data_IF_293820109837
#
_entry.id   IF_293820109837
#
_cell.length_a   1.000
_cell.length_b   1.000
_cell.length_c   1.000
_cell.angle_alpha   90.00
_cell.angle_beta   90.00
_cell.angle_gamma   90.00
#
_symmetry.space_group_name_H-M   'P 1'
#
loop_
_entity.id
_entity.type
_entity.pdbx_description
1 polymer ?
#
# COMPACT_ATOMS: atom_id res chain seq x y z
N UNK A 1 -2.50 -14.42 -38.01
CA UNK A 1 -2.09 -14.15 -36.85
C UNK A 1 -1.41 -14.55 -35.73
N UNK A 2 -0.59 -14.13 -35.12
CA UNK A 2 0.04 -14.74 -34.13
C UNK A 2 -0.75 -14.66 -33.12
N UNK A 3 -1.03 -15.84 -32.40
CA UNK A 3 -1.56 -16.37 -30.94
C UNK A 3 -1.12 -15.53 -30.16
N UNK A 4 -2.23 -14.85 -29.65
CA UNK A 4 -2.19 -13.54 -27.98
C UNK A 4 -2.58 -15.33 -26.97
N UNK A 5 -3.56 -16.02 -26.95
CA UNK A 5 -4.28 -16.33 -25.68
C UNK A 5 -3.82 -18.16 -26.00
N UNK A 6 -3.96 -18.62 -25.09
CA UNK A 6 -3.94 -20.01 -24.77
C UNK A 6 -5.06 -21.02 -25.49
N UNK A 7 -6.00 -20.05 -26.01
CA UNK A 7 -7.45 -20.61 -26.21
C UNK A 7 -7.01 -20.73 -27.86
N UNK A 8 -6.75 -19.55 -28.49
CA UNK A 8 -6.14 -19.42 -29.54
C UNK A 8 -5.04 -20.59 -30.30
N UNK A 9 -3.88 -21.34 -29.70
CA UNK A 9 -3.06 -21.96 -29.30
C UNK A 9 -4.01 -23.49 -30.04
N UNK A 10 -4.79 -23.78 -28.81
CA UNK A 10 -6.13 -24.65 -28.88
C UNK A 10 -6.37 -25.03 -30.33
N UNK A 11 -7.29 -23.62 -30.84
CA UNK A 11 -8.03 -23.51 -31.53
C UNK A 11 -7.06 -24.09 -33.14
N UNK A 12 -6.01 -23.54 -32.91
CA UNK A 12 -5.21 -23.72 -33.90
C UNK A 12 -4.80 -25.16 -34.40
N UNK A 13 -4.32 -25.64 -33.07
CA UNK A 13 -4.30 -27.29 -33.02
C UNK A 13 -5.07 -28.05 -33.24
N UNK A 14 -6.60 -27.84 -33.18
CA UNK A 14 -7.63 -28.56 -33.55
C UNK A 14 -7.97 -28.21 -34.94
N UNK A 15 -7.90 -26.96 -35.33
CA UNK A 15 -8.72 -26.41 -37.19
C UNK A 15 -7.51 -26.99 -37.70
N UNK A 16 -6.21 -26.36 -37.54
CA UNK A 16 -5.45 -26.81 -38.58
C UNK A 16 -4.49 -27.92 -38.45
N UNK A 17 -4.25 -28.83 -37.24
CA UNK A 17 -3.73 -29.96 -37.09
C UNK A 17 -4.88 -31.23 -36.59
N UNK A 18 -6.33 -31.17 -36.47
CA UNK A 18 -7.19 -31.91 -36.03
C UNK A 18 -6.88 -33.00 -34.79
N UNK A 19 -6.49 -32.13 -33.76
CA UNK A 19 -6.34 -32.36 -32.31
C UNK A 19 -7.87 -32.39 -32.10
N UNK A 20 -7.86 -33.29 -31.25
CA UNK A 20 -9.19 -33.56 -30.24
C UNK A 20 -9.10 -32.88 -29.13
N UNK A 21 -10.64 -32.48 -28.75
CA UNK A 21 -10.02 -31.47 -27.69
C UNK A 21 -9.17 -31.62 -26.40
N UNK A 22 -9.47 -33.29 -25.70
CA UNK A 22 -8.28 -34.01 -24.38
C UNK A 22 -6.81 -33.18 -25.25
N UNK A 23 -6.08 -34.12 -26.51
CA UNK A 23 -4.93 -33.20 -26.76
C UNK A 23 -4.54 -31.66 -27.08
N UNK A 24 -5.56 -30.96 -27.38
CA UNK A 24 -5.67 -29.39 -27.44
C UNK A 24 -5.45 -29.27 -26.26
N UNK A 25 -6.23 -29.69 -25.05
CA UNK A 25 -5.80 -29.12 -23.58
C UNK A 25 -4.61 -29.76 -22.96
N UNK A 26 -4.08 -31.09 -23.24
CA UNK A 26 -2.84 -31.23 -23.27
C UNK A 26 -1.48 -30.64 -23.83
N UNK A 27 -1.94 -29.73 -24.83
CA UNK A 27 -0.76 -28.98 -25.32
C UNK A 27 -0.76 -27.62 -24.63
N UNK A 28 -2.04 -27.08 -23.81
CA UNK A 28 -1.89 -25.73 -23.37
C UNK A 28 -1.37 -26.07 -21.57
N UNK A 29 -1.79 -27.44 -21.22
CA UNK A 29 -0.98 -27.78 -20.07
C UNK A 29 0.70 -27.85 -20.30
N UNK A 30 1.13 -28.36 -21.21
CA UNK A 30 2.52 -28.68 -21.64
C UNK A 30 2.97 -27.16 -21.64
N UNK A 31 2.76 -26.05 -22.30
CA UNK A 31 3.00 -24.90 -22.73
C UNK A 31 3.10 -23.72 -21.21
N UNK A 32 2.48 -24.09 -19.75
CA UNK A 32 2.75 -23.70 -18.35
C UNK A 32 3.39 -24.23 -17.87
N UNK A 33 4.15 -25.35 -18.33
CA UNK A 33 5.47 -26.15 -17.65
C UNK A 33 6.60 -26.19 -18.84
N UNK A 34 6.82 -25.55 -19.37
CA UNK A 34 7.44 -25.58 -20.32
C UNK A 34 9.10 -25.06 -19.99
N UNK A 35 9.35 -24.15 -18.93
CA UNK A 35 10.55 -24.59 -18.33
C UNK A 35 11.34 -25.61 -17.92
N UNK A 36 10.06 -25.72 -17.15
CA UNK A 36 10.45 -27.28 -15.86
C UNK A 36 10.94 -28.38 -16.68
N UNK A 37 10.10 -29.25 -18.18
CA UNK A 37 9.78 -30.46 -18.51
C UNK A 37 10.32 -30.68 -20.24
N UNK A 38 10.28 -29.46 -20.54
CA UNK A 38 10.56 -29.24 -22.15
C UNK A 38 9.04 -29.89 -23.55
N UNK A 39 8.04 -29.80 -22.68
CA UNK A 39 6.90 -31.07 -23.07
C UNK A 39 6.17 -30.46 -24.14
N UNK A 40 6.76 -29.43 -24.80
CA UNK A 40 5.91 -28.85 -26.31
C UNK A 40 6.42 -29.87 -27.27
N UNK A 41 7.43 -30.05 -27.08
CA UNK A 41 8.42 -30.53 -28.68
C UNK A 41 7.26 -31.84 -28.61
N UNK A 42 7.20 -32.71 -27.83
CA UNK A 42 6.27 -33.69 -27.61
C UNK A 42 5.39 -33.95 -29.04
N UNK A 43 4.67 -32.78 -28.83
CA UNK A 43 3.68 -32.07 -30.20
C UNK A 43 4.26 -31.71 -31.53
N UNK A 44 5.14 -31.55 -31.87
CA UNK A 44 6.08 -30.84 -33.02
C UNK A 44 4.99 -32.07 -34.34
N UNK A 45 5.60 -33.30 -33.94
CA UNK A 45 5.10 -34.58 -35.18
C UNK A 45 4.00 -34.48 -35.54
N UNK A 46 3.34 -34.62 -34.39
CA UNK A 46 1.37 -34.96 -34.44
C UNK A 46 1.22 -33.20 -35.12
N UNK A 47 1.85 -32.25 -34.39
CA UNK A 47 0.79 -31.16 -35.08
C UNK A 47 1.47 -31.09 -36.66
N UNK A 48 2.65 -31.28 -36.81
CA UNK A 48 3.33 -30.67 -38.47
C UNK A 48 2.34 -31.82 -39.29
N UNK A 49 2.12 -33.19 -38.92
CA UNK A 49 1.82 -34.14 -39.94
C UNK A 49 0.22 -34.20 -39.86
N UNK A 50 -0.67 -33.44 -38.50
CA UNK A 50 -2.01 -33.26 -38.64
C UNK A 50 -1.99 -32.02 -39.87
N UNK A 51 -1.18 -30.98 -39.83
CA UNK A 51 -1.59 -30.25 -41.22
C UNK A 51 -1.37 -30.46 -41.68
N UNK A 52 0.00 -31.00 -42.36
CA UNK A 52 0.23 -31.34 -43.91
C UNK A 52 -0.77 -32.25 -43.97
N UNK A 53 -1.50 -33.43 -43.59
CA UNK A 53 -2.43 -34.29 -43.46
C UNK A 53 -4.17 -33.67 -44.13
N UNK A 54 -3.82 -32.08 -43.73
CA UNK A 54 -4.96 -31.01 -44.18
C UNK A 54 -4.64 -30.45 -45.44
N UNK A 55 -3.55 -30.48 -45.96
CA UNK A 55 -3.33 -30.01 -47.11
C UNK A 55 -2.18 -28.41 -46.56
N UNK A 56 -1.31 -28.69 -45.36
CA UNK A 56 -0.62 -26.99 -45.40
C UNK A 56 0.70 -27.77 -45.42
N UNK A 57 1.12 -26.60 -46.38
CA UNK A 57 2.57 -26.46 -46.70
C UNK A 57 3.94 -26.93 -45.30
N UNK A 58 4.63 -28.11 -45.36
CA UNK A 58 5.72 -28.34 -44.20
C UNK A 58 6.28 -27.10 -43.76
N UNK A 59 6.83 -26.11 -44.40
CA UNK A 59 7.17 -25.16 -44.31
C UNK A 59 6.43 -23.97 -43.27
N UNK A 60 4.91 -23.72 -44.22
CA UNK A 60 4.12 -23.19 -42.57
C UNK A 60 3.72 -24.12 -41.99
N UNK A 61 3.50 -25.44 -41.64
CA UNK A 61 3.00 -26.00 -40.64
C UNK A 61 4.41 -25.42 -39.36
N UNK A 62 5.35 -25.69 -39.75
CA UNK A 62 6.60 -25.60 -39.08
C UNK A 62 6.59 -24.20 -38.62
N UNK A 63 6.41 -23.01 -39.30
CA UNK A 63 6.13 -21.82 -39.04
C UNK A 63 5.36 -21.51 -37.78
N UNK A 64 4.54 -22.47 -38.14
CA UNK A 64 3.24 -22.34 -36.57
C UNK A 64 3.69 -22.69 -35.53
N UNK A 65 4.39 -23.76 -35.45
CA UNK A 65 5.00 -24.79 -34.70
C UNK A 65 5.94 -24.10 -33.72
N UNK A 66 6.73 -23.21 -34.34
CA UNK A 66 7.36 -22.39 -33.87
C UNK A 66 7.09 -20.68 -33.45
N UNK A 67 5.94 -20.16 -33.76
CA UNK A 67 5.46 -19.49 -32.97
C UNK A 67 4.88 -19.68 -31.69
N UNK A 68 3.99 -20.96 -31.58
CA UNK A 68 3.78 -21.52 -30.69
C UNK A 68 4.94 -22.11 -29.55
N UNK A 69 6.43 -22.66 -30.17
CA UNK A 69 7.06 -22.70 -29.16
C UNK A 69 7.56 -21.05 -28.37
N UNK A 70 7.75 -20.04 -29.34
CA UNK A 70 7.48 -18.64 -28.88
C UNK A 70 6.76 -17.91 -27.48
N UNK A 71 5.29 -18.33 -27.84
CA UNK A 71 4.45 -18.56 -27.18
C UNK A 71 4.19 -18.84 -25.88
N UNK A 72 5.12 -20.22 -25.61
CA UNK A 72 5.45 -21.17 -24.55
C UNK A 72 6.03 -20.23 -23.44
N UNK A 73 6.49 -19.61 -23.62
CA UNK A 73 7.56 -18.58 -22.79
C UNK A 73 6.20 -17.45 -21.82
N UNK A 74 5.35 -17.03 -22.72
CA UNK A 74 4.17 -16.46 -22.17
C UNK A 74 3.00 -16.26 -22.36
N UNK A 75 2.25 -17.59 -21.98
CA UNK A 75 0.58 -17.80 -22.75
C UNK A 75 -0.27 -17.41 -21.72
N UNK A 76 -0.88 -16.03 -22.12
CA UNK A 76 -2.12 -15.85 -21.14
C UNK A 76 -3.41 -16.53 -21.37
N UNK A 77 -4.43 -17.14 -20.42
CA UNK A 77 -5.56 -17.74 -20.32
C UNK A 77 -6.42 -16.54 -20.85
N UNK A 78 -7.21 -16.21 -22.10
CA UNK A 78 -8.32 -15.59 -22.53
C UNK A 78 -9.08 -15.09 -21.28
N UNK A 79 -9.73 -16.28 -20.38
CA UNK A 79 -10.32 -15.40 -19.11
C UNK A 79 -10.21 -15.02 -18.19
N UNK A 80 -8.81 -15.28 -18.30
CA UNK A 80 -7.81 -14.49 -16.85
C UNK A 80 -7.55 -13.34 -17.51
N UNK A 81 -7.25 -12.62 -18.79
CA UNK A 81 -6.97 -11.71 -19.44
C UNK A 81 -8.62 -10.74 -19.25
N UNK A 82 -9.36 -11.02 -20.25
CA UNK A 82 -10.82 -10.70 -19.49
C UNK A 82 -11.21 -10.22 -18.26
N UNK A 83 -10.91 -10.99 -17.25
CA UNK A 83 -11.19 -10.67 -15.85
C UNK A 83 -10.45 -9.57 -15.33
N UNK A 84 -9.01 -9.88 -15.40
CA UNK A 84 -8.57 -8.64 -14.98
C UNK A 84 -8.39 -6.78 -15.76
N UNK A 85 -8.51 -7.35 -17.17
CA UNK A 85 -9.08 -5.84 -17.88
C UNK A 85 -10.21 -5.73 -17.29
N UNK A 86 -11.19 -6.29 -16.78
CA UNK A 86 -12.31 -5.43 -16.17
C UNK A 86 -11.93 -5.05 -14.78
N UNK A 87 -11.42 -5.63 -14.36
CA UNK A 87 -10.86 -5.49 -13.05
C UNK A 87 -9.74 -4.18 -12.46
N UNK A 88 -8.73 -4.13 -13.17
CA UNK A 88 -8.07 -2.88 -13.70
C UNK A 88 -8.36 -2.23 -14.31
N UNK A 89 -9.55 -1.81 -15.04
CA UNK A 89 -10.28 -0.58 -15.45
C UNK A 89 -11.28 0.00 -14.64
N UNK A 90 -12.18 -0.81 -13.49
CA UNK A 90 -12.71 -0.59 -12.66
C UNK A 90 -12.17 0.02 -11.35
N UNK A 91 -10.86 -0.41 -11.28
CA UNK A 91 -9.78 0.02 -10.10
C UNK A 91 -9.24 1.12 -10.01
N UNK A 92 -8.73 1.56 -11.90
CA UNK A 92 -7.99 2.81 -12.25
C UNK A 92 -9.58 3.75 -12.26
N UNK A 93 -10.65 3.65 -12.67
CA UNK A 93 -11.55 4.62 -12.66
C UNK A 93 -11.73 4.96 -11.31
N UNK A 94 -12.42 3.98 -10.52
CA UNK A 94 -12.44 4.10 -8.94
C UNK A 94 -11.60 5.09 -8.61
N UNK A 95 -10.01 4.51 -8.73
CA UNK A 95 -8.52 5.51 -8.10
C UNK A 95 -9.18 6.90 -8.72
N UNK A 96 -9.48 7.50 -10.01
CA UNK A 96 -9.23 8.54 -10.62
C UNK A 96 -10.61 9.35 -10.33
N UNK A 97 -11.89 8.64 -9.94
CA UNK A 97 -13.28 9.26 -10.07
C UNK A 97 -13.80 9.57 -7.83
N UNK A 98 -13.14 8.63 -7.66
CA UNK A 98 -13.54 8.10 -6.25
C UNK A 98 -12.20 8.04 -5.38
N UNK A 99 -11.34 8.96 -4.95
CA UNK A 99 -10.33 8.09 -4.62
C UNK A 99 -10.36 8.18 -3.06
N UNK A 100 -11.59 8.66 -2.53
CA UNK A 100 -11.46 8.61 -0.98
C UNK A 100 -12.02 7.33 -0.74
N UNK A 101 -13.11 6.85 -1.58
CA UNK A 101 -13.40 5.23 -1.40
C UNK A 101 -13.02 4.62 -1.60
N UNK A 102 -11.73 4.27 -2.84
CA UNK A 102 -10.61 3.78 -3.20
C UNK A 102 -10.11 3.41 -2.03
N UNK A 103 -9.11 4.43 -1.40
CA UNK A 103 -8.63 4.51 -0.58
C UNK A 103 -9.14 3.72 0.74
N UNK A 104 -10.21 4.01 1.46
CA UNK A 104 -10.90 3.55 2.27
C UNK A 104 -11.04 1.70 2.04
N UNK A 105 -11.42 1.31 0.72
CA UNK A 105 -11.25 -0.37 0.56
C UNK A 105 -9.99 -0.90 0.47
N UNK A 106 -9.15 -0.10 0.04
CA UNK A 106 -7.87 -0.52 0.05
C UNK A 106 -7.50 -0.83 1.51
N UNK A 107 -7.54 -0.02 2.59
CA UNK A 107 -6.74 -0.05 3.27
C UNK A 107 -7.54 -1.02 3.98
N UNK A 108 -9.23 -1.36 4.25
CA UNK A 108 -10.03 -2.08 4.85
C UNK A 108 -9.72 -3.54 4.40
N UNK A 109 -9.54 -3.66 3.22
CA UNK A 109 -8.80 -4.95 2.28
C UNK A 109 -7.29 -5.69 2.77
N UNK A 110 -6.78 -4.31 3.52
CA UNK A 110 -5.23 -5.33 3.92
C UNK A 110 -5.07 -6.58 4.82
N UNK A 111 -4.29 -7.20 4.89
CA UNK A 111 -3.33 -7.21 4.56
C UNK A 111 -3.35 -7.49 2.94
N UNK A 112 -2.32 -6.46 2.11
CA UNK A 112 -2.34 -6.63 0.71
C UNK A 112 -0.98 -6.99 0.11
N UNK A 113 -0.37 -7.67 -1.20
CA UNK A 113 1.16 -7.98 -1.29
C UNK A 113 1.64 -6.66 -1.24
N UNK A 114 1.32 -5.48 -2.44
CA UNK A 114 2.22 -5.26 -2.82
C UNK A 114 2.44 -3.75 -2.03
N UNK A 115 1.11 -3.01 -1.40
CA UNK A 115 1.49 -1.72 -0.65
C UNK A 115 0.89 -1.81 0.78
N UNK A 116 1.76 -1.11 1.21
CA UNK A 116 1.99 -0.85 3.14
C UNK A 116 0.53 0.19 3.19
N UNK A 117 -0.27 0.33 4.00
CA UNK A 117 -1.17 1.25 4.46
C UNK A 117 -0.36 2.65 4.52
N UNK A 118 1.23 3.27 4.85
CA UNK A 118 2.09 4.55 4.62
C UNK A 118 2.12 4.68 3.28
N UNK A 119 2.01 3.67 2.31
CA UNK A 119 2.16 3.74 1.16
C UNK A 119 0.82 4.75 0.33
N UNK A 120 -0.26 3.93 0.38
CA UNK A 120 -1.70 3.99 -0.32
C UNK A 120 -1.88 5.48 0.66
N UNK A 121 -1.67 5.65 1.85
CA UNK A 121 -2.28 6.92 2.71
C UNK A 121 -0.86 8.33 2.23
N UNK A 122 0.06 8.21 1.88
CA UNK A 122 0.86 8.62 1.15
C UNK A 122 0.25 9.73 -0.09
N UNK A 123 0.15 8.11 -0.60
CA UNK A 123 -0.58 8.58 -2.19
C UNK A 123 -1.80 9.68 -2.16
N UNK A 124 -2.77 8.95 -1.93
CA UNK A 124 -4.20 9.80 -1.60
C UNK A 124 -3.52 10.91 -1.15
N UNK A 125 -2.98 11.49 -0.32
CA UNK A 125 -2.34 12.32 0.21
C UNK A 125 -1.75 13.19 -0.52
N UNK A 126 -0.96 12.95 -1.48
CA UNK A 126 -0.25 13.60 -2.59
C UNK A 126 -1.34 14.14 -3.82
N UNK A 127 -2.32 13.38 -3.56
CA UNK A 127 -3.45 13.49 -4.86
C UNK A 127 -4.44 14.58 -4.19
N UNK A 128 -4.17 14.79 -2.94
CA UNK A 128 -5.46 15.72 -2.17
C UNK A 128 -6.05 15.27 -1.64
N UNK A 129 -6.16 13.68 -1.43
CA UNK A 129 -7.74 13.16 -0.17
C UNK A 129 -6.95 13.42 0.92
N UNK A 130 -8.15 14.32 1.56
CA UNK A 130 -8.23 14.57 3.36
C UNK A 130 -7.68 13.59 4.31
N UNK A 131 -6.94 12.81 4.70
CA UNK A 131 -6.93 11.84 5.86
C UNK A 131 -7.16 12.04 7.05
N UNK A 132 -7.88 11.39 7.90
CA UNK A 132 -8.26 11.80 9.43
C UNK A 132 -7.29 10.83 10.23
N UNK A 133 -7.18 10.85 11.42
CA UNK A 133 -6.26 10.40 12.24
C UNK A 133 -7.23 8.81 13.04
N UNK A 134 -6.73 8.26 13.86
CA UNK A 134 -7.71 7.28 14.82
C UNK A 134 -7.95 8.35 15.87
N UNK A 135 -9.38 8.21 16.18
CA UNK A 135 -10.17 8.84 17.20
C UNK A 135 -10.99 8.14 17.78
N UNK A 136 -10.58 7.87 19.51
CA UNK A 136 -11.47 6.61 20.29
C UNK A 136 -12.88 6.96 20.10
N UNK A 137 -13.11 8.71 19.86
CA UNK A 137 -14.54 8.86 19.93
C UNK A 137 -15.27 9.45 18.52
N UNK A 138 -14.65 8.88 17.02
CA UNK A 138 -14.78 9.22 15.98
C UNK A 138 -14.57 7.59 15.23
N UNK A 139 -13.30 7.23 15.29
CA UNK A 139 -13.46 6.07 15.18
C UNK A 139 -14.12 4.61 14.64
N UNK A 140 -14.42 4.01 13.38
CA UNK A 140 -15.04 3.02 14.01
C UNK A 140 -14.57 1.56 13.70
N UNK A 141 -14.46 0.46 13.30
CA UNK A 141 -13.04 -0.81 13.39
C UNK A 141 -12.76 -0.25 11.66
N UNK A 142 -13.41 -0.06 11.21
CA UNK A 142 -12.93 -0.23 9.58
C UNK A 142 -12.88 1.44 9.70
N UNK A 143 -12.04 1.67 8.19
CA UNK A 143 -11.86 2.89 8.09
C UNK A 143 -12.70 3.51 7.25
N UNK A 144 -13.42 4.66 7.53
CA UNK A 144 -14.73 5.21 7.03
C UNK A 144 -14.44 6.66 6.19
N UNK A 145 -15.59 6.71 5.83
CA UNK A 145 -16.04 8.39 4.96
C UNK A 145 -16.54 9.55 5.79
N UNK A 146 -15.98 10.59 6.08
CA UNK A 146 -16.90 11.44 6.91
C UNK A 146 -16.65 12.59 6.11
N UNK A 147 -17.32 13.95 7.04
CA UNK A 147 -17.12 15.32 6.81
C UNK A 147 -18.15 16.04 5.81
N UNK A 148 -17.75 16.98 5.72
CA UNK A 148 -18.22 17.58 4.29
C UNK A 148 -17.54 17.50 3.20
N UNK A 149 -17.74 16.75 2.03
CA UNK A 149 -17.15 16.80 0.69
C UNK A 149 -16.33 18.31 0.41
N UNK A 150 -15.00 17.87 0.07
CA UNK A 150 -13.99 18.75 -0.11
C UNK A 150 -13.49 18.17 -1.48
N UNK A 151 -13.16 19.83 -2.75
CA UNK A 151 -12.81 19.70 -3.79
C UNK A 151 -11.26 18.93 -3.68
N UNK A 152 -11.13 18.14 -3.91
CA UNK A 152 -9.79 17.60 -5.02
C UNK A 152 -9.20 17.90 -6.18
N UNK A 153 -7.44 17.77 -6.23
CA UNK A 153 -7.45 18.16 -7.32
C UNK A 153 -7.38 17.27 -8.47
N UNK A 154 -8.03 17.43 -9.77
CA UNK A 154 -8.03 16.42 -10.57
C UNK A 154 -9.44 15.78 -10.92
N UNK A 155 -9.86 15.80 -10.16
CA UNK A 155 -11.20 14.93 -9.87
C UNK A 155 -12.77 15.55 -9.70
N UNK A 156 -13.54 15.58 -10.18
CA UNK A 156 -14.90 15.97 -10.98
C UNK A 156 -15.59 16.04 -9.76
N UNK A 157 -15.56 15.10 -9.01
CA UNK A 157 -17.05 15.42 -7.69
C UNK A 157 -16.12 15.35 -6.89
N UNK A 158 -16.52 16.32 -5.64
CA UNK A 158 -16.10 16.80 -4.41
C UNK A 158 -15.81 15.55 -3.59
N UNK A 159 -14.54 15.08 -2.28
CA UNK A 159 -14.81 14.21 -1.80
C UNK A 159 -14.68 14.13 -0.34
N UNK A 160 -15.04 13.22 0.39
CA UNK A 160 -14.86 13.17 2.00
C UNK A 160 -14.03 12.83 2.42
N UNK A 161 -13.33 13.36 3.39
CA UNK A 161 -12.32 12.34 4.09
C UNK A 161 -12.41 11.34 4.50
N UNK A 162 -11.38 10.47 4.66
CA UNK A 162 -10.86 9.24 5.07
C UNK A 162 -10.34 8.90 6.33
N UNK A 163 -11.64 8.97 7.67
CA UNK A 163 -11.64 8.48 8.61
C UNK A 163 -10.60 6.84 8.77
N UNK A 164 -9.02 7.15 9.76
CA UNK A 164 -8.83 5.80 9.97
C UNK A 164 -9.15 5.03 10.98
N UNK A 165 -9.32 3.56 10.48
CA UNK A 165 -10.00 2.70 11.30
C UNK A 165 -8.93 2.13 12.25
N UNK A 166 -9.81 1.79 13.58
CA UNK A 166 -8.92 1.21 14.74
C UNK A 166 -8.88 -0.09 14.43
N UNK A 167 -8.54 -0.95 13.57
CA UNK A 167 -8.13 -2.18 12.66
C UNK A 167 -6.45 -1.48 12.70
N UNK A 168 -5.89 -0.57 12.29
CA UNK A 168 -4.97 0.02 12.25
C UNK A 168 -4.46 -0.09 12.94
N UNK A 169 -4.64 0.02 14.50
CA UNK A 169 -3.82 0.09 15.59
C UNK A 169 -3.08 -1.59 16.29
N UNK A 170 -1.94 -1.09 16.04
CA UNK A 170 -1.30 -2.83 16.28
C UNK A 170 -1.32 -2.93 17.60
N UNK A 171 -1.83 -4.55 17.70
CA UNK A 171 -1.88 -4.67 19.12
C UNK A 171 -2.77 -4.45 20.06
N UNK A 172 -4.11 -4.22 19.44
CA UNK A 172 -5.34 -3.96 19.89
C UNK A 172 -6.32 -5.50 19.41
N UNK A 173 -7.08 -5.70 20.55
CA UNK A 173 -7.85 -6.80 20.28
C UNK A 173 -9.08 -6.18 19.24
N UNK A 174 -9.04 -7.53 18.21
CA UNK A 174 -10.50 -6.81 17.47
C UNK A 174 -12.22 -6.81 18.04
N UNK A 175 -12.03 -7.65 19.56
CA UNK A 175 -13.15 -7.50 20.24
C UNK A 175 -13.49 -6.97 20.91
N UNK A 176 -12.28 -5.98 21.23
CA UNK A 176 -11.82 -4.58 22.09
C UNK A 176 -12.61 -3.52 21.28
N UNK A 177 -11.37 -3.33 20.25
CA UNK A 177 -12.15 -2.33 19.43
C UNK A 177 -13.57 -2.45 19.13
N UNK A 178 -14.12 -3.61 18.70
CA UNK A 178 -15.50 -3.58 18.24
C UNK A 178 -16.70 -3.14 19.18
N UNK A 179 -16.42 -3.74 20.69
CA UNK A 179 -16.64 -3.11 22.23
C UNK A 179 -16.98 -1.51 22.29
N UNK A 180 -15.86 -1.27 21.81
CA UNK A 180 -15.88 0.11 21.92
C UNK A 180 -16.77 0.88 21.00
N UNK A 181 -16.90 0.64 19.71
CA UNK A 181 -17.44 1.22 18.87
C UNK A 181 -19.10 0.96 19.03
N UNK A 182 -19.84 -0.38 19.55
CA UNK A 182 -21.03 -0.68 19.58
C UNK A 182 -21.29 0.02 21.22
N UNK A 183 -20.59 0.66 22.16
CA UNK A 183 -20.45 1.16 23.24
C UNK A 183 -20.91 2.52 23.18
N UNK A 184 -20.13 3.38 22.23
CA UNK A 184 -19.96 4.73 21.68
C UNK A 184 -21.39 5.03 21.14
N UNK A 185 -21.52 3.99 19.91
CA UNK A 185 -23.27 3.78 19.27
C UNK A 185 -24.58 3.75 20.41
N UNK A 186 -24.28 3.27 21.41
CA UNK A 186 -25.55 2.91 22.16
C UNK A 186 -25.34 4.63 23.29
N UNK A 187 -24.65 4.76 23.46
CA UNK A 187 -24.68 6.29 24.18
C UNK A 187 -25.20 7.12 23.27
N UNK A 188 -24.31 7.12 22.19
CA UNK A 188 -25.13 7.85 21.05
C UNK A 188 -26.37 8.34 20.92
N UNK A 189 -27.16 7.22 20.83
CA UNK A 189 -28.23 6.62 20.44
C UNK A 189 -29.39 7.14 21.67
N UNK A 190 -29.00 6.71 23.12
CA UNK A 190 -29.32 6.62 24.28
C UNK A 190 -29.89 8.69 23.96
N UNK A 191 -28.34 9.58 23.44
CA UNK A 191 -28.89 10.77 24.01
C UNK A 191 -29.72 11.47 22.42
N UNK A 192 -29.48 10.91 21.99
CA UNK A 192 -30.35 11.75 20.63
C UNK A 192 -32.05 11.00 20.98
N UNK A 193 -32.55 9.73 21.77
CA UNK A 193 -33.46 9.78 21.72
C UNK A 193 -33.76 9.91 23.14
N UNK A 194 -33.39 10.70 23.99
CA UNK A 194 -33.65 11.49 25.25
C UNK A 194 -34.17 12.79 24.70
N UNK A 195 -33.65 13.46 23.15
CA UNK A 195 -34.22 14.75 22.67
C UNK A 195 -35.38 14.27 21.84
N UNK A 196 -36.77 15.36 22.50
CA UNK A 196 -38.01 15.11 21.42
C UNK A 196 -37.66 15.79 20.29
N UNK A 197 -38.22 15.37 19.48
CA UNK A 197 -37.68 16.19 17.56
C UNK A 197 -36.63 16.24 17.05
N UNK A 198 -35.47 15.34 17.43
CA UNK A 198 -34.49 14.88 16.33
C UNK A 198 -34.93 14.13 15.30
N UNK A 199 -34.86 14.81 13.95
CA UNK A 199 -34.97 13.50 12.51
C UNK A 199 -33.41 13.09 12.74
N UNK A 200 -33.66 11.75 12.09
CA UNK A 200 -32.30 11.54 11.79
C UNK A 200 -31.09 12.17 10.79
N UNK A 201 -29.84 12.06 11.70
CA UNK A 201 -28.72 12.73 10.65
C UNK A 201 -28.51 12.02 9.20
N UNK A 202 -28.51 12.91 8.17
CA UNK A 202 -28.18 12.47 7.03
C UNK A 202 -26.48 11.44 7.16
N UNK A 203 -26.18 10.70 6.79
CA UNK A 203 -25.33 9.68 7.02
C UNK A 203 -23.72 10.48 6.31
N UNK A 204 -23.50 11.18 6.11
CA UNK A 204 -22.84 12.59 5.86
C UNK A 204 -22.35 13.83 6.69
N UNK A 205 -23.04 13.65 7.64
CA UNK A 205 -23.15 14.69 9.04
C UNK A 205 -21.54 15.38 9.21
N UNK A 206 -21.17 16.45 9.13
CA UNK A 206 -20.09 17.18 9.43
C UNK A 206 -19.80 16.66 11.58
N UNK A 207 -18.48 16.25 11.61
CA UNK A 207 -17.70 16.06 12.55
C UNK A 207 -18.75 16.78 14.17
N UNK A 208 -19.84 15.94 13.92
CA UNK A 208 -20.16 16.24 15.56
C UNK A 208 -20.09 15.41 16.37
N UNK A 209 -18.76 15.60 17.29
CA UNK A 209 -18.54 14.55 18.29
C UNK A 209 -19.78 14.69 19.96
N UNK A 210 -20.55 14.31 20.19
CA UNK A 210 -21.64 14.35 21.10
C UNK A 210 -21.01 14.25 22.38
N UNK A 211 -21.17 15.43 23.04
CA UNK A 211 -21.34 15.66 24.63
C UNK A 211 -21.27 14.83 25.55
N UNK A 212 -21.82 13.51 24.70
CA UNK A 212 -22.37 12.81 25.75
C UNK A 212 -21.51 11.03 25.60
N UNK A 213 -20.56 11.22 24.75
CA UNK A 213 -19.30 10.09 24.46
C UNK A 213 -18.79 10.02 25.90
N UNK A 214 -17.33 9.09 25.79
CA UNK A 214 -16.22 8.95 26.83
C UNK A 214 -15.93 10.26 27.53
N UNK A 215 -15.64 10.89 28.63
CA UNK A 215 -14.98 11.69 29.00
C UNK A 215 -14.12 11.61 29.45
N UNK A 216 -13.41 10.57 29.39
CA UNK A 216 -12.05 10.61 29.97
C UNK A 216 -11.76 9.18 29.52
N UNK A 217 -10.50 8.64 29.55
CA UNK A 217 -9.66 7.76 29.45
C UNK A 217 -10.18 6.67 30.50
N UNK A 218 -10.30 7.00 31.33
CA UNK A 218 -10.27 6.21 32.67
C UNK A 218 -12.40 5.72 32.25
N UNK A 219 -13.33 6.73 32.01
CA UNK A 219 -14.55 6.71 31.58
C UNK A 219 -14.56 5.63 30.45
N UNK A 220 -13.56 6.02 29.37
CA UNK A 220 -13.68 4.57 27.74
C UNK A 220 -13.07 3.15 28.87
N UNK A 221 -12.01 3.51 29.12
CA UNK A 221 -11.59 2.07 30.30
C UNK A 221 -13.10 0.92 30.75
N UNK A 222 -13.77 2.01 31.47
CA UNK A 222 -14.57 1.15 32.49
C UNK A 222 -15.63 0.86 31.76
N UNK A 223 -16.20 1.75 30.54
CA UNK A 223 -17.37 1.51 29.91
C UNK A 223 -17.33 0.38 28.84
N UNK A 224 -16.01 0.41 28.16
CA UNK A 224 -15.86 -0.52 27.19
C UNK A 224 -14.95 -1.71 27.07
N UNK A 225 -14.94 -1.86 29.17
CA UNK A 225 -13.93 -2.65 29.51
C UNK A 225 -12.84 -3.39 29.03
N UNK A 226 -12.32 -2.06 28.72
CA UNK A 226 -10.48 -2.03 27.80
C UNK A 226 -9.56 -2.65 28.91
N UNK A 227 -9.10 -3.93 28.08
CA UNK A 227 -7.40 -3.79 29.63
C UNK A 227 -6.53 -3.57 29.03
N UNK A 228 -5.68 -3.36 30.35
CA UNK A 228 -4.66 -2.14 30.13
C UNK A 228 -3.65 -2.58 28.88
N UNK A 229 -4.02 -3.45 28.04
CA UNK A 229 -2.68 -3.78 27.05
C UNK A 229 -3.78 -2.92 25.84
N UNK A 230 -5.04 -3.12 25.57
CA UNK A 230 -5.88 -2.38 24.48
C UNK A 230 -5.43 -0.32 24.34
N UNK A 231 -6.05 -0.14 26.09
CA UNK A 231 -5.55 1.15 26.15
C UNK A 231 -4.32 1.47 26.20
N UNK A 232 -2.93 0.64 26.19
CA UNK A 232 -1.50 1.21 26.11
C UNK A 232 -1.34 1.02 24.63
N UNK A 233 -2.01 0.53 23.50
CA UNK A 233 -2.26 -0.05 22.24
C UNK A 233 -2.75 1.80 21.67
N UNK A 234 -4.20 1.56 21.93
CA UNK A 234 -4.42 3.36 21.53
C UNK A 234 -4.25 4.24 21.96
N UNK A 235 -3.29 4.61 23.11
CA UNK A 235 -2.62 5.30 23.82
C UNK A 235 -1.07 5.61 22.80
N UNK A 236 -0.79 4.26 22.28
CA UNK A 236 0.92 4.26 21.56
C UNK A 236 0.12 5.05 19.86
N UNK A 237 -0.64 4.90 19.38
CA UNK A 237 -1.44 5.26 18.03
C UNK A 237 -2.05 6.30 18.22
N UNK A 238 -2.34 7.11 19.09
CA UNK A 238 -2.70 9.02 19.55
C UNK A 238 -4.25 8.85 19.38
N UNK A 239 -4.48 7.42 19.64
CA UNK A 239 -5.93 7.30 19.18
C UNK A 239 -6.99 8.21 20.57
N UNK A 240 -6.46 8.42 21.80
CA UNK A 240 -6.73 9.23 22.77
C UNK A 240 -6.67 10.35 22.71
N UNK A 241 -6.21 11.23 21.86
CA UNK A 241 -6.05 12.50 21.64
C UNK A 241 -6.87 13.22 21.90
N UNK A 242 -8.18 13.12 21.48
CA UNK A 242 -9.48 13.98 21.98
C UNK A 242 -10.09 13.90 23.58
N UNK A 243 -9.30 12.65 24.35
CA UNK A 243 -9.41 12.51 26.04
C UNK A 243 -8.52 12.99 26.33
N UNK A 244 -7.13 12.79 26.47
CA UNK A 244 -5.97 13.49 27.15
C UNK A 244 -5.09 13.90 26.07
N UNK A 245 -5.33 14.70 25.40
CA UNK A 245 -4.16 15.16 24.49
C UNK A 245 -2.92 14.81 23.86
N UNK A 246 -1.90 15.32 24.29
CA UNK A 246 -0.71 14.65 23.65
C UNK A 246 -0.29 13.51 24.03
N UNK A 247 0.32 12.01 23.14
CA UNK A 247 0.60 11.32 22.95
C UNK A 247 1.20 10.49 24.23
N UNK A 248 2.24 11.06 24.90
CA UNK A 248 3.01 11.33 26.30
C UNK A 248 1.87 11.10 27.60
N UNK A 249 1.10 12.39 27.45
CA UNK A 249 -0.06 12.55 28.66
C UNK A 249 -1.08 10.93 28.57
N UNK A 250 -1.39 10.99 27.21
CA UNK A 250 -2.17 9.58 26.96
C UNK A 250 -1.88 7.87 27.34
N UNK A 251 -0.59 7.63 27.04
CA UNK A 251 0.30 6.87 27.39
C UNK A 251 0.30 6.67 29.32
N UNK A 252 0.93 8.30 29.79
CA UNK A 252 0.25 7.99 31.17
C UNK A 252 -0.90 7.36 31.60
N UNK A 253 -1.86 8.16 31.13
CA UNK A 253 -3.24 8.00 31.68
C UNK A 253 -4.36 6.66 31.72
N UNK A 254 -3.68 6.25 30.30
CA UNK A 254 -3.58 4.70 29.92
C UNK A 254 -2.45 3.78 30.87
N UNK A 255 -1.07 4.03 31.39
CA UNK A 255 -0.85 3.26 31.89
C UNK A 255 -1.00 3.50 34.00
N UNK A 256 -1.77 4.69 34.24
CA UNK A 256 -2.08 4.62 35.36
C UNK A 256 -3.68 3.93 35.87
N UNK A 257 -4.26 3.27 34.53
CA UNK A 257 -5.36 2.43 34.86
C UNK A 257 -5.39 1.51 35.69
N UNK A 258 -5.77 1.19 36.86
CA UNK A 258 -5.61 0.08 37.66
C UNK A 258 -7.02 -0.95 37.53
N UNK A 259 -7.35 -1.76 37.42
CA UNK A 259 -8.80 -2.56 38.00
C UNK A 259 -8.93 -2.53 39.28
N UNK A 260 -9.45 -1.20 39.84
CA UNK A 260 -9.95 -1.04 41.21
C UNK A 260 -10.82 -2.43 41.35
N UNK A 261 -10.80 -3.15 42.88
CA UNK A 261 -11.48 -3.88 43.31
C UNK A 261 -12.77 -3.59 43.58
N UNK A 262 -13.80 -4.00 43.61
CA UNK A 262 -14.84 -4.05 43.34
C UNK A 262 -15.56 -2.44 44.52
N UNK A 263 -15.53 -2.37 45.62
CA UNK A 263 -14.95 -2.33 46.85
C UNK A 263 -15.08 -0.54 46.32
N UNK A 264 -14.05 -0.21 45.56
CA UNK A 264 -13.57 1.00 45.10
C UNK A 264 -13.87 1.52 44.01
N UNK A 265 -14.24 0.83 43.29
CA UNK A 265 -14.83 1.16 41.87
C UNK A 265 -15.57 2.18 41.74
N UNK A 266 -16.15 3.03 43.17
CA UNK A 266 -16.95 4.53 43.17
C UNK A 266 -16.31 5.69 43.74
N UNK A 267 -15.23 5.48 44.29
CA UNK A 267 -14.46 6.22 45.37
C UNK A 267 -13.95 7.26 43.99
N UNK A 268 -14.46 8.29 43.93
CA UNK A 268 -13.84 9.42 43.01
C UNK A 268 -11.99 9.71 43.28
N UNK A 269 -10.94 9.50 42.49
CA UNK A 269 -9.51 9.55 42.36
C UNK A 269 -9.66 11.06 42.36
N UNK A 270 -9.23 11.96 43.22
CA UNK A 270 -8.97 13.28 43.25
C UNK A 270 -6.73 13.55 43.36
N UNK A 271 -7.04 13.04 41.80
CA UNK A 271 -5.31 13.50 41.86
C UNK A 271 -5.15 14.70 40.69
N UNK A 272 -4.08 15.10 41.58
CA UNK A 272 -3.85 16.64 39.91
C UNK A 272 -2.87 16.47 39.43
N UNK A 273 -4.07 16.29 37.98
CA UNK A 273 -3.31 16.00 37.06
C UNK A 273 -2.18 16.71 36.46
N UNK A 274 -0.64 15.38 36.49
CA UNK A 274 0.72 16.13 35.81
C UNK A 274 0.93 16.07 34.71
N UNK A 275 1.02 17.37 34.18
CA UNK A 275 1.28 18.17 33.06
C UNK A 275 2.48 17.46 32.06
N UNK A 276 2.26 16.32 31.01
CA UNK A 276 4.29 15.68 30.96
C UNK A 276 4.30 16.95 29.52
N UNK A 277 5.18 17.03 29.23
CA UNK A 277 5.95 17.91 27.92
C UNK A 277 5.74 17.04 26.68
N UNK A 278 4.87 17.80 25.81
CA UNK A 278 4.70 17.17 24.74
C UNK A 278 6.02 16.51 23.97
N UNK A 279 5.93 15.18 23.27
CA UNK A 279 7.40 14.70 22.42
C UNK A 279 7.63 15.83 21.47
N UNK A 280 8.89 15.16 20.46
CA UNK A 280 9.03 15.82 19.22
C UNK A 280 8.59 15.21 18.24
N UNK A 281 8.58 15.84 17.24
CA UNK A 281 7.48 15.12 16.29
C UNK A 281 8.76 14.17 15.53
N UNK A 282 9.55 14.13 16.10
CA UNK A 282 10.79 13.12 15.08
C UNK A 282 10.25 11.70 16.03
N UNK A 283 10.37 11.85 17.14
CA UNK A 283 9.48 10.90 17.90
C UNK A 283 8.71 10.59 17.81
N UNK A 284 7.29 11.30 17.53
CA UNK A 284 5.80 10.96 17.24
C UNK A 284 5.98 10.35 16.23
N UNK A 285 6.58 10.29 15.12
CA UNK A 285 6.81 9.57 13.61
C UNK A 285 7.13 8.60 14.16
N UNK A 286 8.39 7.90 14.50
CA UNK A 286 8.59 6.78 15.44
C UNK A 286 7.43 5.79 15.94
N UNK A 287 6.60 6.60 17.07
CA UNK A 287 5.44 6.07 17.16
C UNK A 287 4.45 5.95 16.28
N UNK A 288 4.11 6.53 15.44
CA UNK A 288 3.03 6.70 14.24
C UNK A 288 3.62 4.97 13.79
N UNK A 289 4.86 5.27 13.16
CA UNK A 289 5.18 3.66 12.41
C UNK A 289 5.04 2.53 13.31
N UNK A 290 5.23 2.53 14.55
CA UNK A 290 5.42 1.28 15.40
C UNK A 290 3.88 0.75 16.02
N UNK A 291 3.01 2.07 15.70
CA UNK A 291 1.94 1.72 16.65
C UNK A 291 0.75 1.83 15.33
N UNK A 292 1.04 1.75 14.14
CA UNK A 292 -0.29 2.07 12.79
C UNK A 292 0.81 1.54 11.66
N UNK A 293 1.99 1.61 11.64
CA UNK A 293 3.13 1.44 10.34
C UNK A 293 2.61 2.27 9.38
N UNK A 294 2.18 4.18 9.90
CA UNK A 294 2.29 4.65 9.02
C UNK A 294 2.07 6.27 9.63
N UNK A 295 2.22 7.55 9.05
CA UNK A 295 2.19 8.47 9.83
C UNK A 295 1.70 9.68 8.80
N UNK A 296 0.90 10.20 9.95
CA UNK A 296 -0.07 11.52 9.48
C UNK A 296 0.82 12.97 9.52
N UNK A 297 2.07 13.00 10.15
CA UNK A 297 2.77 13.99 10.56
C UNK A 297 3.45 14.30 8.79
N UNK A 298 4.69 14.32 8.89
CA UNK A 298 5.39 14.66 8.04
C UNK A 298 6.81 13.49 7.85
N UNK A 299 6.88 13.57 6.54
CA UNK A 299 7.42 12.54 6.13
C UNK A 299 8.78 12.58 6.94
N UNK A 300 9.50 11.52 7.29
CA UNK A 300 10.29 11.30 8.03
C UNK A 300 11.70 11.85 7.24
N UNK A 301 11.87 11.86 5.85
CA UNK A 301 13.02 12.73 4.95
C UNK A 301 12.70 14.20 4.89
N UNK A 302 11.58 14.93 5.36
CA UNK A 302 11.48 16.54 5.31
C UNK A 302 11.96 16.83 6.58
N UNK A 303 12.14 15.51 7.99
CA UNK A 303 12.90 16.10 9.15
C UNK A 303 14.49 16.07 8.81
N UNK A 304 14.87 15.66 7.66
CA UNK A 304 16.04 14.71 7.24
C UNK A 304 16.87 15.80 6.26
N UNK A 305 15.77 16.62 5.24
CA UNK A 305 16.41 17.25 4.26
C UNK A 305 16.86 18.37 4.34
N UNK A 306 16.99 19.24 5.13
CA UNK A 306 18.46 20.57 5.38
C UNK A 306 19.58 19.66 5.12
N UNK A 307 19.61 18.14 6.05
CA UNK A 307 20.97 17.40 5.55
C UNK A 307 21.51 16.75 4.39
N UNK A 308 19.87 16.56 4.15
CA UNK A 308 20.41 15.61 3.12
C UNK A 308 21.15 16.60 1.53
N UNK A 309 20.19 17.71 1.92
CA UNK A 309 20.19 18.67 0.44
C UNK A 309 21.74 19.38 0.52
N UNK A 310 22.56 19.20 1.89
CA UNK A 310 23.95 19.85 1.85
C UNK A 310 24.73 18.82 1.10
N UNK A 311 24.07 17.24 1.30
CA UNK A 311 25.06 16.22 0.21
C UNK A 311 24.67 16.54 -0.82
N UNK A 312 23.56 17.37 -1.72
CA UNK A 312 22.78 17.88 -3.02
C UNK A 312 22.05 16.28 -3.44
N UNK A 313 21.46 15.81 -2.54
CA UNK A 313 20.81 14.64 -2.89
C UNK A 313 19.28 15.17 -3.39
N UNK A 314 18.95 14.86 -4.20
CA UNK A 314 17.95 15.29 -4.69
C UNK A 314 16.12 15.28 -4.19
N UNK A 315 15.27 15.93 -4.12
CA UNK A 315 14.00 15.23 -4.26
C UNK A 315 13.47 14.68 -5.22
N UNK A 316 12.14 13.52 -5.05
CA UNK A 316 11.69 12.77 -5.94
C UNK A 316 11.39 14.34 -7.42
N UNK A 317 10.46 15.13 -6.83
CA UNK A 317 9.75 16.12 -7.44
C UNK A 317 11.10 17.41 -8.13
N UNK A 318 12.37 17.27 -7.32
CA UNK A 318 13.33 18.08 -8.27
C UNK A 318 13.94 17.13 -9.46
N UNK A 319 13.72 16.24 -9.31
CA UNK A 319 14.09 15.10 -10.37
C UNK A 319 13.57 14.69 -11.26
N UNK A 320 11.84 15.25 -11.10
CA UNK A 320 10.88 15.17 -12.34
C UNK A 320 11.25 16.27 -13.28
N UNK A 321 12.24 17.64 -13.15
CA UNK A 321 12.66 18.76 -13.85
C UNK A 321 13.70 18.30 -14.28
N UNK A 322 14.43 17.15 -14.02
CA UNK A 322 16.02 17.07 -14.52
C UNK A 322 16.16 16.99 -16.07
N UNK A 323 16.79 16.84 -16.81
CA UNK A 323 16.83 16.39 -18.19
C UNK A 323 17.07 15.38 -18.52
N UNK A 324 16.89 14.41 -19.26
CA UNK A 324 17.24 13.25 -19.74
C UNK A 324 18.74 12.68 -20.13
N UNK A 325 19.37 11.95 -19.74
CA UNK A 325 20.80 11.55 -19.15
C UNK A 325 21.93 12.10 -18.47
N UNK A 326 20.99 13.42 -17.45
CA UNK A 326 21.77 13.88 -16.53
C UNK A 326 22.44 13.22 -15.30
N UNK A 327 23.61 13.17 -14.79
CA UNK A 327 24.31 12.45 -13.39
C UNK A 327 23.36 13.44 -12.38
N UNK A 328 22.29 12.72 -11.82
CA UNK A 328 22.07 13.24 -10.68
C UNK A 328 21.86 12.42 -8.93
N UNK A 329 21.66 12.58 -7.89
CA UNK A 329 21.88 12.04 -6.60
C UNK A 329 19.99 12.04 -5.97
N UNK A 330 20.01 11.09 -5.65
CA UNK A 330 18.30 10.68 -4.94
C UNK A 330 18.77 9.79 -3.67
N UNK A 331 17.86 10.05 -2.70
CA UNK A 331 17.43 9.31 -1.43
C UNK A 331 16.21 8.99 -0.71
N UNK A 332 15.97 8.05 -0.33
CA UNK A 332 14.66 7.64 -0.22
C UNK A 332 14.41 6.30 0.65
N UNK A 333 14.24 6.17 1.36
CA UNK A 333 13.25 4.72 2.36
C UNK A 333 12.62 4.05 1.38
N UNK A 334 13.93 2.92 1.12
CA UNK A 334 13.24 1.51 0.51
C UNK A 334 12.21 0.86 0.48
N UNK A 335 11.04 1.26 -0.10
CA UNK A 335 9.80 0.74 -0.53
C UNK A 335 9.69 -0.99 -0.89
N UNK A 336 10.14 -0.93 -1.46
CA UNK A 336 10.42 -2.32 -2.89
C UNK A 336 11.52 -2.71 -3.08
N UNK A 337 12.25 -3.71 -3.43
CA UNK A 337 13.26 -4.11 -4.35
C UNK A 337 12.43 -5.52 -5.19
N UNK A 338 12.98 -5.85 -6.14
CA UNK A 338 12.24 -6.75 -6.96
C UNK A 338 13.68 -7.24 -8.45
N UNK A 339 13.27 -8.75 -8.07
CA UNK A 339 14.94 -9.19 -8.83
C UNK A 339 13.57 -10.33 -10.22
N UNK A 340 13.21 -9.59 -11.00
CA UNK A 340 12.24 -10.35 -11.88
C UNK A 340 13.18 -11.36 -12.61
N UNK A 341 12.25 -12.50 -12.93
CA UNK A 341 13.34 -13.88 -13.26
C UNK A 341 13.62 -13.43 -14.75
N UNK A 342 12.79 -12.61 -15.59
CA UNK A 342 12.24 -12.37 -16.89
C UNK A 342 14.08 -10.56 -17.05
N UNK A 343 14.49 -10.56 -15.64
CA UNK A 343 15.25 -9.20 -16.07
C UNK A 343 16.53 -9.71 -16.50
N UNK A 344 16.92 -10.80 -16.57
CA UNK A 344 17.98 -11.31 -16.48
C UNK A 344 19.27 -10.90 -15.53
N UNK A 345 18.77 -10.42 -14.00
CA UNK A 345 19.60 -10.28 -12.98
C UNK A 345 19.27 -8.99 -12.72
N UNK A 346 18.95 -8.28 -13.41
CA UNK A 346 18.59 -7.04 -13.18
C UNK A 346 17.49 -6.42 -11.74
N UNK A 347 17.60 -5.35 -11.07
CA UNK A 347 17.27 -5.40 -9.68
C UNK A 347 16.77 -3.90 -10.17
N UNK A 348 15.17 -3.97 -9.80
CA UNK A 348 14.42 -2.77 -9.64
C UNK A 348 14.38 -2.46 -7.52
N UNK A 349 14.23 -1.10 -7.93
CA UNK A 349 14.38 -0.11 -6.57
C UNK A 349 13.94 0.65 -6.65
N UNK A 350 12.48 0.69 -5.25
CA UNK A 350 11.89 1.84 -5.37
C UNK A 350 12.20 2.29 -3.66
N UNK A 351 12.38 3.85 -4.19
CA UNK A 351 13.02 4.84 -2.69
C UNK A 351 11.80 5.53 -2.86
N UNK A 352 11.39 6.05 -1.44
CA UNK A 352 10.12 7.13 -1.24
C UNK A 352 10.89 7.89 -0.65
N UNK A 353 10.73 9.52 -0.97
CA UNK A 353 10.95 10.29 0.06
C UNK A 353 9.74 11.52 0.16
N UNK A 354 9.62 12.63 1.10
CA UNK A 354 8.85 13.22 0.61
C UNK A 354 8.03 13.92 0.14
N UNK A 355 8.15 13.91 -1.42
CA UNK A 355 7.65 14.53 -2.53
C UNK A 355 7.03 13.24 -3.28
N UNK A 356 7.64 11.53 -3.81
CA UNK A 356 7.14 10.80 -4.03
C UNK A 356 8.18 9.57 -4.01
N UNK A 357 8.02 8.95 -4.86
CA UNK A 357 8.74 7.70 -5.13
C UNK A 357 9.87 7.79 -6.56
N UNK A 358 10.97 7.11 -6.21
CA UNK A 358 11.81 7.76 -7.74
C UNK A 358 12.25 6.05 -7.69
N UNK A 359 11.96 5.59 -9.01
CA UNK A 359 12.13 3.89 -9.27
C UNK A 359 13.94 4.18 -9.77
N UNK A 360 14.52 3.11 -9.20
CA UNK A 360 16.41 2.88 -9.31
C UNK A 360 16.46 1.77 -9.90
N UNK A 361 17.13 1.52 -11.34
CA UNK A 361 17.68 0.29 -11.90
C UNK A 361 18.65 0.14 -11.87
N UNK A 362 18.99 -1.32 -11.28
CA UNK A 362 20.48 -1.91 -11.13
C UNK A 362 20.92 -3.16 -11.75
N UNK A 363 21.88 -2.89 -12.43
CA UNK A 363 22.53 -3.50 -13.28
C UNK A 363 22.74 -4.73 -12.45
N UNK A 364 23.15 -6.10 -13.24
CA UNK A 364 24.30 -7.00 -12.89
C UNK A 364 25.01 -7.08 -12.06
N UNK A 365 25.98 -6.62 -12.42
CA UNK A 365 27.08 -6.52 -12.17
C UNK A 365 27.41 -5.54 -10.83
N UNK A 366 26.28 -4.45 -10.80
CA UNK A 366 26.15 -3.15 -9.82
C UNK A 366 25.63 -3.84 -8.59
N UNK A 367 24.87 -5.04 -8.50
CA UNK A 367 24.42 -5.40 -7.23
C UNK A 367 25.05 -6.91 -6.87
N UNK A 368 25.72 -6.98 -7.81
CA UNK A 368 26.99 -7.83 -6.91
C UNK A 368 28.29 -6.98 -5.89
N UNK A 369 28.61 -5.86 -6.63
CA UNK A 369 29.44 -5.31 -6.37
C UNK A 369 29.13 -4.63 -5.08
N UNK A 370 27.82 -3.93 -5.24
CA UNK A 370 27.02 -3.34 -3.97
C UNK A 370 26.05 -4.32 -2.77
N UNK A 371 26.27 -5.09 -2.96
CA UNK A 371 25.40 -6.20 -2.68
C UNK A 371 24.36 -6.14 -1.18
N UNK A 372 25.61 -5.59 -0.03
CA UNK A 372 25.43 -5.24 1.18
C UNK A 372 24.51 -3.91 1.24
N UNK A 373 25.15 -3.13 0.86
CA UNK A 373 24.01 -1.95 0.82
C UNK A 373 22.45 -1.86 0.04
N UNK A 374 22.53 -1.91 -0.90
CA UNK A 374 21.63 -2.52 -1.84
C UNK A 374 20.71 -3.45 -1.09
N UNK A 375 21.09 -4.45 -0.64
CA UNK A 375 19.85 -5.58 0.08
C UNK A 375 19.54 -5.20 1.36
N UNK A 376 20.50 -4.66 2.13
CA UNK A 376 20.60 -4.01 4.22
C UNK A 376 20.06 -2.67 4.32
N UNK A 377 20.21 -1.64 3.05
CA UNK A 377 19.78 -0.30 3.19
C UNK A 377 18.14 -0.07 3.78
N UNK A 378 17.85 0.34 4.85
CA UNK A 378 16.77 1.07 4.78
C UNK A 378 16.24 2.05 4.42
N UNK A 379 17.46 3.23 4.62
CA UNK A 379 17.56 4.99 3.79
C UNK A 379 18.79 4.43 2.97
N UNK A 380 18.30 4.66 1.61
CA UNK A 380 19.74 5.00 0.66
C UNK A 380 19.75 5.52 -0.07
N UNK A 381 20.81 6.36 -0.12
CA UNK A 381 21.36 7.07 -1.47
C UNK A 381 22.05 6.61 -2.27
N UNK A 382 21.42 6.92 -4.32
CA UNK A 382 21.85 6.42 -5.37
C UNK A 382 22.26 7.67 -5.98
N UNK A 383 23.41 7.50 -6.69
CA UNK A 383 24.15 8.48 -7.93
C UNK A 383 23.73 7.51 -8.74
N UNK A 384 23.34 8.69 -10.07
CA UNK A 384 23.34 7.88 -11.29
C UNK A 384 22.77 8.71 -12.59
N UNK A 385 22.60 7.85 -13.87
CA UNK A 385 21.67 8.96 -15.10
C UNK A 385 20.09 9.10 -14.52
N UNK A 386 19.97 9.95 -14.68
CA UNK A 386 18.60 10.01 -14.55
C UNK A 386 17.84 9.83 -16.17
N UNK A 387 16.80 8.98 -16.83
CA UNK A 387 16.74 8.70 -17.31
C UNK A 387 14.99 9.14 -17.98
N UNK A 388 14.80 9.96 -18.71
CA UNK A 388 13.32 10.00 -19.32
C UNK A 388 12.74 9.93 -20.60
N UNK A 389 11.76 8.80 -20.70
CA UNK A 389 11.73 8.59 -22.13
C UNK A 389 10.81 9.68 -22.80
N UNK A 390 10.71 9.91 -23.63
CA UNK A 390 10.11 11.00 -24.97
C UNK A 390 8.64 10.87 -24.17
N UNK A 391 8.02 12.20 -24.19
CA UNK A 391 6.75 12.09 -24.43
C UNK A 391 5.91 10.91 -25.39
N UNK A 392 4.86 10.28 -25.11
CA UNK A 392 3.86 9.83 -26.18
C UNK A 392 3.30 10.76 -26.88
N UNK A 393 2.97 9.67 -28.29
CA UNK A 393 2.03 10.59 -29.26
C UNK A 393 1.06 11.61 -28.47
N UNK A 394 0.51 11.37 -27.49
CA UNK A 394 -0.57 11.55 -26.75
C UNK A 394 -0.21 13.07 -25.53
N UNK A 395 1.13 13.49 -25.52
CA UNK A 395 1.20 14.19 -24.25
C UNK A 395 1.46 13.49 -22.96
N UNK A 396 1.37 12.31 -22.84
CA UNK A 396 0.82 11.38 -21.52
C UNK A 396 2.28 10.94 -21.03
N UNK A 397 2.76 10.82 -19.61
CA UNK A 397 3.49 10.40 -18.53
C UNK A 397 4.55 9.85 -19.31
N UNK A 398 5.71 10.58 -19.35
CA UNK A 398 6.93 9.97 -19.70
C UNK A 398 7.48 8.80 -18.22
N UNK A 399 8.09 7.93 -18.71
CA UNK A 399 8.76 7.31 -17.98
C UNK A 399 9.65 7.55 -17.66
N UNK A 400 9.75 7.81 -16.02
CA UNK A 400 11.20 8.34 -15.30
C UNK A 400 11.69 6.90 -14.81
N UNK A 401 13.21 7.05 -14.64
CA UNK A 401 13.69 6.14 -13.53
C UNK A 401 15.74 6.54 -13.20
N UNK A 402 15.82 6.11 -12.49
CA UNK A 402 17.53 6.42 -12.22
C UNK A 402 17.83 5.20 -12.37
N UNK A 403 18.72 5.02 -13.26
CA UNK A 403 20.34 4.13 -13.82
C UNK A 403 20.80 4.49 -12.87
N UNK A 404 21.29 3.41 -11.75
CA UNK A 404 22.35 3.50 -10.74
C UNK A 404 23.64 2.99 -11.45
N UNK A 405 24.27 4.22 -10.16
CA UNK A 405 25.86 4.09 -10.60
C UNK A 405 26.86 3.72 -9.44
N UNK A 406 26.00 3.75 -8.07
CA UNK A 406 26.85 4.30 -6.90
C UNK A 406 25.51 4.33 -5.87
N UNK A 407 26.17 3.60 -4.73
CA UNK A 407 25.23 3.54 -3.56
C UNK A 407 25.60 3.64 -2.37
N UNK A 408 24.87 4.16 -1.47
CA UNK A 408 25.25 4.75 -0.10
C UNK A 408 24.64 4.74 1.11
N UNK A 409 24.55 3.35 2.35
CA UNK A 409 23.73 3.53 3.16
C UNK A 409 23.58 4.62 3.83
N UNK A 410 22.54 5.05 4.18
CA UNK A 410 22.18 6.18 5.25
C UNK A 410 20.93 5.77 5.94
N UNK A 411 21.08 4.35 6.07
CA UNK A 411 20.27 3.96 7.55
C UNK A 411 20.51 4.30 9.06
N UNK A 412 21.59 4.72 9.39
CA UNK A 412 22.12 5.69 10.87
C UNK A 412 21.61 6.72 10.95
N UNK A 413 20.75 7.51 9.85
CA UNK A 413 20.29 8.84 10.24
C UNK A 413 19.04 8.36 10.40
N UNK A 414 18.55 7.41 9.99
CA UNK A 414 17.15 7.27 10.89
C UNK A 414 16.89 7.00 12.33
N UNK A 415 18.51 6.64 13.38
CA UNK A 415 17.94 6.13 14.43
C UNK A 415 17.10 5.43 14.57
N UNK A 416 16.49 5.75 15.96
CA UNK A 416 15.08 4.72 15.95
C UNK A 416 13.91 3.85 15.07
N UNK A 417 13.54 5.56 14.14
CA UNK A 417 12.97 5.22 13.23
C UNK A 417 13.19 4.28 12.19
N UNK A 418 14.74 3.49 12.32
CA UNK A 418 15.17 2.49 11.40
C UNK A 418 14.51 1.19 11.77
N UNK A 419 13.77 1.13 13.21
CA UNK A 419 13.76 -0.03 13.73
C UNK A 419 12.38 0.08 13.54
N UNK A 420 11.08 1.42 13.82
CA UNK A 420 9.94 1.04 13.16
C UNK A 420 9.59 1.08 12.59
N UNK A 421 10.17 1.50 11.12
CA UNK A 421 9.55 1.70 9.27
C UNK A 421 9.77 -0.11 9.36
N UNK A 422 8.59 -0.60 8.68
CA UNK A 422 8.48 -1.78 7.95
C UNK A 422 9.40 -2.02 7.03
N UNK A 423 10.25 -3.76 6.99
CA UNK A 423 11.15 -3.98 6.09
C UNK A 423 10.56 -3.53 4.30
N UNK A 424 11.30 -3.63 3.50
CA UNK A 424 11.02 -3.68 2.18
C UNK A 424 10.34 -4.65 1.49
N UNK A 425 9.23 -4.79 0.75
CA UNK A 425 8.64 -5.46 0.42
C UNK A 425 9.71 -6.35 -1.01
N UNK A 426 10.18 -7.20 -0.84
CA UNK A 426 11.33 -7.88 -1.56
C UNK A 426 10.41 -8.84 -2.35
N UNK A 427 10.66 -9.32 -3.92
CA UNK A 427 9.81 -9.99 -4.45
C UNK A 427 11.37 -10.37 -5.46
N UNK A 428 11.38 -11.50 -5.44
CA UNK A 428 12.44 -12.64 -5.94
C UNK A 428 11.94 -13.14 -7.54
#
# INVERSE_FOLDING_TARGET
>A
GVPIFQEQVMQIAMIAAGFGPGMADDLRRSMAAWKRKGGVHRFERPLIGGMEARGYRTEFAQAIFQQMLGFGEYGFPESHAHSFALLSYASSWLKCHEPACFLAALLNSLPMGFYSASQLVQDARRHGVRVLPIDVLASHWDCTLEGPLAAVPGVALPQPAVRLGLRLVSGLATAAGQRLVQIRQALHDAAVAGKPGAAPAPALAPEFVPATCFTSTEDLALRAQLSQQDLQALAAADALASLSGHRRQQMWDAAAQHTAPALWRDVPVHEVPLALPAAHEGEEIVFDYAATGLTLRRHPLALLRPRLARWRLQTALQLHSAPNGRKVRACGIVTMRQRPGTAKGTMFVTLEDETGPVNVIVWPALVEHWRQPLLGARLLAVEGVWQCSPHGPDGQAVVRHLVAQRFKDLTPLLGRMAQALQGSRDFH
#
